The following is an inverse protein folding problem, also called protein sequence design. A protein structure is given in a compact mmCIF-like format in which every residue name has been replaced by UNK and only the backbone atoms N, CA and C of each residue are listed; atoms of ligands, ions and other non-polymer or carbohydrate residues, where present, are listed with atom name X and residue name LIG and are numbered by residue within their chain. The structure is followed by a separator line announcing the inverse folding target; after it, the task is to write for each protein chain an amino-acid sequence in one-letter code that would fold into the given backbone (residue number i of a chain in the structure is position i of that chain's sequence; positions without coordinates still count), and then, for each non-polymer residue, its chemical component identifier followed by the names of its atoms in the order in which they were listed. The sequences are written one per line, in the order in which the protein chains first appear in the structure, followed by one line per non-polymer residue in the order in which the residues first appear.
data_IF_287600880588
#
_entry.id   IF_287600880588
#
_cell.length_a   1.000
_cell.length_b   1.000
_cell.length_c   1.000
_cell.angle_alpha   90.00
_cell.angle_beta   90.00
_cell.angle_gamma   90.00
#
_symmetry.space_group_name_H-M   'P 1'
#
loop_
_entity.id
_entity.type
_entity.pdbx_description
1 polymer ?
#
# COMPACT_ATOMS: atom_id res chain seq x y z
N UNK A 1 -12.30 3.92 17.96
CA UNK A 1 -11.34 4.27 19.05
C UNK A 1 -11.35 5.29 20.16
N UNK A 2 -11.53 6.45 20.09
CA UNK A 2 -11.69 6.97 21.48
C UNK A 2 -12.52 6.59 22.35
N UNK A 3 -13.35 5.68 22.27
CA UNK A 3 -14.54 4.83 23.12
C UNK A 3 -13.74 4.31 23.93
N UNK A 4 -12.66 3.45 22.93
CA UNK A 4 -11.92 1.95 23.92
C UNK A 4 -11.09 2.66 24.94
N UNK A 5 -10.44 4.43 24.33
CA UNK A 5 -10.01 4.94 25.26
C UNK A 5 -10.25 5.65 25.77
N UNK A 6 -11.38 6.17 26.19
CA UNK A 6 -12.38 6.78 27.76
C UNK A 6 -12.66 5.54 28.25
N UNK A 7 -13.33 4.11 27.74
CA UNK A 7 -13.69 3.26 28.65
C UNK A 7 -12.09 2.62 29.31
N UNK A 8 -11.30 2.38 28.61
CA UNK A 8 -9.49 2.41 29.74
C UNK A 8 -9.27 2.96 30.86
N UNK A 9 -9.77 4.56 30.34
CA UNK A 9 -9.73 5.54 31.54
C UNK A 9 -10.38 5.15 32.51
N UNK A 10 -11.77 5.04 32.25
CA UNK A 10 -13.14 4.81 33.37
C UNK A 10 -13.20 3.31 33.91
N UNK A 11 -12.79 2.39 33.35
CA UNK A 11 -12.61 1.49 33.39
C UNK A 11 -10.86 0.80 34.26
N UNK A 12 -10.92 0.71 35.06
CA UNK A 12 -9.04 0.61 35.42
C UNK A 12 -8.79 -1.20 35.23
N UNK A 13 -9.95 -2.22 35.21
CA UNK A 13 -9.94 -3.22 35.16
C UNK A 13 -10.50 -4.02 33.89
N UNK A 14 -10.29 -3.04 32.52
CA UNK A 14 -10.96 -3.60 31.44
C UNK A 14 -9.92 -3.99 30.52
N UNK A 15 -9.97 -5.66 30.38
CA UNK A 15 -9.05 -6.29 29.74
C UNK A 15 -9.15 -6.33 28.49
N UNK A 16 -8.28 -6.07 27.71
CA UNK A 16 -8.85 -6.43 26.07
C UNK A 16 -8.37 -7.90 25.64
N UNK A 17 -10.02 -8.63 25.58
CA UNK A 17 -9.55 -9.89 24.93
C UNK A 17 -9.40 -10.30 23.55
N UNK A 18 -9.68 -8.79 22.30
CA UNK A 18 -9.32 -9.32 20.83
C UNK A 18 -8.92 -7.27 20.56
N UNK A 19 -7.97 -7.57 19.51
CA UNK A 19 -7.01 -6.39 19.37
C UNK A 19 -7.04 -7.16 17.91
N UNK A 20 -7.54 -6.28 17.24
CA UNK A 20 -7.09 -6.31 15.55
C UNK A 20 -6.46 -5.12 14.97
N UNK A 21 -6.05 -5.75 14.01
CA UNK A 21 -4.65 -4.97 13.45
C UNK A 21 -4.97 -4.79 11.84
N UNK A 22 -4.77 -4.19 11.16
CA UNK A 22 -3.72 -4.36 10.01
C UNK A 22 -3.05 -3.66 8.94
N UNK A 23 -2.49 -3.88 8.33
CA UNK A 23 -1.65 -3.15 7.44
C UNK A 23 -2.33 -2.50 6.48
N UNK A 24 -1.79 -1.02 6.66
CA UNK A 24 -2.39 -0.16 5.71
C UNK A 24 -1.80 -0.19 4.38
N UNK A 25 -0.97 -0.89 4.19
CA UNK A 25 -0.14 -1.15 3.00
C UNK A 25 -0.44 -2.78 2.65
N UNK A 26 -1.35 -2.60 0.94
CA UNK A 26 -1.28 -3.78 0.66
C UNK A 26 -2.64 -3.77 0.04
N UNK A 27 -2.50 -4.73 -1.05
CA UNK A 27 -4.09 -5.28 -1.96
C UNK A 27 -4.70 -5.81 -0.78
N UNK A 28 -4.44 -7.10 -0.29
CA UNK A 28 -5.26 -7.69 0.65
C UNK A 28 -5.04 -7.45 1.76
N UNK A 29 -5.86 -7.32 2.50
CA UNK A 29 -5.94 -7.18 4.16
C UNK A 29 -5.72 -7.83 4.77
N UNK A 30 -4.56 -7.53 5.40
CA UNK A 30 -3.96 -8.78 6.40
C UNK A 30 -4.19 -7.83 7.90
N UNK A 31 -5.51 -9.14 8.33
CA UNK A 31 -5.40 -9.18 9.65
C UNK A 31 -4.94 -10.10 10.80
N UNK A 32 -4.39 -9.09 11.70
CA UNK A 32 -3.58 -9.73 12.75
C UNK A 32 -4.76 -9.73 14.27
N UNK A 33 -5.19 -11.22 14.71
CA UNK A 33 -5.64 -10.68 15.78
C UNK A 33 -5.25 -11.55 17.23
N UNK A 34 -5.10 -10.05 18.24
CA UNK A 34 -4.22 -10.72 19.76
C UNK A 34 -5.40 -11.01 20.34
N UNK A 35 -4.89 -12.03 21.40
CA UNK A 35 -6.18 -12.38 22.71
C UNK A 35 -5.36 -12.64 23.69
N UNK A 36 -6.23 -11.89 25.06
CA UNK A 36 -6.00 -12.04 26.14
C UNK A 36 -5.80 -11.04 27.14
N UNK A 37 -5.50 -11.31 28.43
CA UNK A 37 -5.44 -10.13 29.30
C UNK A 37 -4.68 -8.83 28.87
N UNK A 38 -3.04 -8.89 28.49
CA UNK A 38 -2.45 -8.22 28.47
C UNK A 38 -1.90 -7.91 27.08
N UNK A 39 -2.70 -8.08 26.04
CA UNK A 39 -2.64 -8.11 24.58
C UNK A 39 -1.04 -6.84 24.54
N UNK A 40 -1.66 -5.37 24.96
CA UNK A 40 -0.85 -4.50 24.67
C UNK A 40 0.73 -4.96 24.93
N UNK A 41 1.05 -5.61 26.28
CA UNK A 41 2.19 -5.66 26.41
C UNK A 41 3.25 -7.20 25.16
N UNK A 42 2.19 -8.36 24.56
CA UNK A 42 2.28 -9.23 24.36
C UNK A 42 2.64 -8.69 22.51
N UNK A 43 2.41 -7.60 21.88
CA UNK A 43 2.30 -7.24 21.02
C UNK A 43 4.07 -6.25 20.78
N UNK A 44 4.51 -7.33 19.89
CA UNK A 44 6.20 -6.64 19.58
C UNK A 44 6.09 -4.99 18.95
N UNK A 45 6.94 -4.69 19.78
CA UNK A 45 7.09 -2.97 19.31
C UNK A 45 7.86 -3.21 17.54
N UNK A 46 8.41 -3.55 17.24
CA UNK A 46 8.86 -3.82 16.00
C UNK A 46 8.00 -3.81 14.67
N UNK A 47 6.88 -5.04 15.37
CA UNK A 47 5.46 -4.66 14.42
C UNK A 47 4.76 -3.63 14.37
N UNK A 48 4.63 -3.40 16.04
CA UNK A 48 3.29 -2.51 15.82
C UNK A 48 3.95 -0.95 15.13
N UNK A 49 4.62 -0.53 14.99
CA UNK A 49 4.76 0.75 13.93
C UNK A 49 4.43 0.75 12.71
N UNK A 50 4.13 -0.42 12.43
CA UNK A 50 3.66 -0.80 10.69
C UNK A 50 2.27 -1.39 10.63
N UNK A 51 1.53 -1.61 12.08
CA UNK A 51 -0.16 -1.63 11.84
C UNK A 51 -0.84 -0.59 12.40
N UNK A 52 -1.97 -0.12 11.29
CA UNK A 52 -3.23 0.72 12.12
C UNK A 52 -4.33 -0.39 13.12
N UNK A 53 -4.48 0.46 13.81
CA UNK A 53 -5.38 -0.50 14.89
C UNK A 53 -7.39 -0.39 13.81
N UNK A 54 -8.04 -1.48 13.37
CA UNK A 54 -8.86 -2.21 12.81
C UNK A 54 -10.14 -2.66 14.10
N UNK A 55 -9.92 -2.83 15.27
CA UNK A 55 -11.07 -3.63 15.86
C UNK A 55 -10.25 -3.33 17.28
N UNK A 56 -11.04 -3.10 18.34
CA UNK A 56 -11.19 -3.61 19.82
C UNK A 56 -12.11 -4.12 20.36
N UNK A 57 -11.87 -5.02 20.93
CA UNK A 57 -12.87 -5.80 22.27
C UNK A 57 -12.10 -5.95 23.52
N UNK A 58 -12.90 -5.15 24.44
CA UNK A 58 -12.45 -5.77 25.61
C UNK A 58 -13.75 -6.13 26.74
N UNK A 59 -13.60 -6.73 27.58
CA UNK A 59 -14.57 -6.94 28.85
C UNK A 59 -13.59 -6.43 29.77
N UNK A 60 -14.74 -6.04 31.08
CA UNK A 60 -14.05 -5.20 32.34
C UNK A 60 -15.49 -4.95 33.57
N UNK A 61 -15.35 -4.65 34.47
CA UNK A 61 -15.71 -4.41 35.11
C UNK A 61 -16.08 -2.88 35.67
N UNK A 62 -17.85 -2.77 35.61
CA UNK A 62 -17.96 -1.19 35.74
C UNK A 62 -18.73 -1.19 37.55
N UNK A 63 -18.81 -0.81 38.23
CA UNK A 63 -19.87 -1.03 39.69
C UNK A 63 -20.02 -2.36 40.23
N UNK A 64 -18.87 -3.26 39.58
CA UNK A 64 -19.06 -4.63 40.30
C UNK A 64 -19.96 -5.48 39.42
N UNK A 65 -20.63 -4.94 37.80
CA UNK A 65 -21.37 -5.66 36.81
C UNK A 65 -20.33 -5.91 35.96
N UNK A 66 -20.09 -6.86 35.24
CA UNK A 66 -19.21 -7.34 34.38
C UNK A 66 -19.97 -6.73 32.97
N UNK A 67 -19.06 -6.00 32.37
CA UNK A 67 -19.40 -5.05 31.36
C UNK A 67 -18.75 -5.51 29.86
N UNK A 68 -18.77 -5.50 28.37
CA UNK A 68 -18.10 -5.58 27.48
C UNK A 68 -18.01 -4.30 26.11
N UNK A 69 -17.48 -3.87 25.88
CA UNK A 69 -17.43 -3.01 25.05
C UNK A 69 -16.22 -2.88 24.06
N UNK A 70 -16.68 -2.81 22.38
CA UNK A 70 -16.33 -2.97 21.34
C UNK A 70 -16.42 -1.45 20.33
N UNK A 71 -15.52 -1.50 19.38
CA UNK A 71 -15.80 -0.29 18.32
C UNK A 71 -14.45 -1.53 17.11
N UNK A 72 -14.92 -0.47 16.06
CA UNK A 72 -14.13 -1.05 14.68
C UNK A 72 -13.67 0.32 13.98
N UNK A 73 -13.22 -0.16 13.25
CA UNK A 73 -12.50 1.18 12.32
C UNK A 73 -13.73 1.59 10.92
N UNK A 74 -14.30 1.10 11.17
CA UNK A 74 -15.20 0.93 10.17
C UNK A 74 -17.47 1.50 10.89
N UNK A 75 -16.62 2.14 11.79
CA UNK A 75 -17.83 2.81 12.98
C UNK A 75 -18.55 1.99 13.35
N UNK A 76 -18.64 0.63 13.65
CA UNK A 76 -19.32 0.50 14.43
C UNK A 76 -18.95 0.21 15.94
N UNK A 77 -19.63 0.58 17.01
CA UNK A 77 -19.86 0.31 18.39
C UNK A 77 -20.78 -0.33 19.37
N UNK A 78 -20.07 -1.52 19.93
CA UNK A 78 -20.96 -2.26 20.18
C UNK A 78 -20.70 -2.56 22.07
N UNK A 79 -21.87 -2.96 22.72
CA UNK A 79 -21.94 -3.58 23.77
C UNK A 79 -22.71 -4.93 24.42
N UNK A 80 -22.12 -5.53 24.82
CA UNK A 80 -23.00 -6.86 25.14
C UNK A 80 -24.15 -6.44 26.63
N UNK A 81 -23.68 -5.71 27.24
CA UNK A 81 -24.60 -5.00 28.23
C UNK A 81 -25.44 -4.94 27.70
N UNK A 82 -26.71 -5.32 28.54
CA UNK A 82 -28.20 -5.87 28.57
C UNK A 82 -28.88 -4.90 29.64
N UNK A 83 -30.04 -4.06 28.42
CA UNK A 83 -30.57 -2.89 29.19
C UNK A 83 -31.91 -2.80 28.53
N UNK A 84 -32.70 -1.43 29.52
CA UNK A 84 -34.29 -1.39 28.80
C UNK A 84 -33.80 0.06 27.76
N UNK A 85 -34.80 0.65 26.75
CA UNK A 85 -34.93 1.15 25.85
C UNK A 85 -34.11 3.02 26.11
N UNK A 86 -34.42 3.60 27.51
CA UNK A 86 -34.02 4.22 28.01
C UNK A 86 -32.31 4.56 28.04
N UNK A 87 -32.06 3.16 28.92
CA UNK A 87 -30.55 3.03 29.10
C UNK A 87 -30.01 3.16 27.79
N UNK A 88 -30.20 2.65 26.66
CA UNK A 88 -30.00 2.16 25.67
C UNK A 88 -29.59 3.93 24.70
N UNK A 89 -30.97 4.40 24.81
CA UNK A 89 -30.87 5.96 24.69
C UNK A 89 -29.61 6.63 25.63
N UNK A 90 -29.65 6.50 26.50
CA UNK A 90 -28.38 7.13 27.49
C UNK A 90 -27.18 6.90 26.65
N UNK A 91 -26.99 5.56 26.61
CA UNK A 91 -25.97 5.14 26.41
C UNK A 91 -25.79 5.30 24.61
N UNK A 92 -26.00 5.69 23.80
CA UNK A 92 -26.17 6.31 22.28
C UNK A 92 -25.49 7.69 22.40
N UNK A 93 -26.26 8.58 23.72
CA UNK A 93 -25.86 9.90 24.12
C UNK A 93 -24.39 10.18 24.53
N UNK A 94 -23.89 8.81 25.19
CA UNK A 94 -22.92 8.84 26.20
C UNK A 94 -21.93 8.90 24.81
N UNK A 95 -21.69 7.30 23.90
CA UNK A 95 -21.25 7.53 23.19
C UNK A 95 -20.75 8.79 22.33
N UNK A 96 -21.96 8.78 21.55
CA UNK A 96 -22.15 10.58 20.88
C UNK A 96 -21.08 11.36 21.20
N UNK A 97 -20.97 11.71 22.54
CA UNK A 97 -20.44 12.86 23.23
C UNK A 97 -18.59 12.21 23.45
N UNK A 98 -18.56 11.04 23.26
CA UNK A 98 -16.95 10.62 23.82
C UNK A 98 -16.51 11.02 22.10
N UNK A 99 -17.38 10.52 21.26
CA UNK A 99 -16.73 10.37 19.79
C UNK A 99 -16.53 11.69 19.73
N UNK A 100 -17.44 12.93 19.87
CA UNK A 100 -17.55 14.14 19.54
C UNK A 100 -16.07 14.59 20.35
N UNK A 101 -15.97 14.41 21.60
CA UNK A 101 -14.97 15.24 22.10
C UNK A 101 -13.64 14.92 21.71
N UNK A 102 -13.05 16.66 21.41
CA UNK A 102 -11.70 16.24 21.06
C UNK A 102 -10.30 16.17 21.83
N UNK A 103 -10.44 16.26 22.98
CA UNK A 103 -9.52 15.60 24.13
C UNK A 103 -9.39 14.64 24.63
N UNK A 104 -10.09 13.79 24.25
CA UNK A 104 -10.19 12.24 23.77
C UNK A 104 -8.85 11.87 22.69
N UNK A 105 -7.52 11.20 22.81
CA UNK A 105 -6.89 10.73 22.33
C UNK A 105 -6.95 9.87 21.90
N UNK A 106 -7.32 8.71 20.48
CA UNK A 106 -7.62 7.66 20.39
C UNK A 106 -6.19 6.72 19.92
N UNK A 107 -4.86 7.49 20.64
CA UNK A 107 -4.15 6.73 20.36
C UNK A 107 -3.25 5.69 21.64
N UNK A 108 -3.91 6.21 22.52
CA UNK A 108 -3.75 5.66 23.79
C UNK A 108 -4.21 4.08 24.02
N UNK A 109 -4.73 3.69 23.23
CA UNK A 109 -4.65 2.22 22.97
C UNK A 109 -3.71 1.70 21.94
N UNK A 110 -3.07 0.63 22.51
CA UNK A 110 -1.91 0.52 21.32
C UNK A 110 -0.96 1.52 21.04
N UNK A 111 -0.26 2.44 22.15
CA UNK A 111 0.36 3.19 21.85
C UNK A 111 1.61 3.28 20.73
N UNK A 112 2.16 2.05 20.31
CA UNK A 112 2.95 2.07 19.22
C UNK A 112 2.83 1.57 18.05
N UNK A 113 1.28 1.25 17.79
CA UNK A 113 1.05 1.33 16.26
C UNK A 113 0.57 2.74 15.53
N UNK A 114 0.74 2.54 14.40
CA UNK A 114 0.09 4.24 13.53
C UNK A 114 -0.77 5.04 14.16
N UNK A 115 -0.51 6.04 14.47
CA UNK A 115 -1.05 7.31 14.89
C UNK A 115 -1.93 7.86 13.71
N UNK A 116 -3.28 7.84 13.97
CA UNK A 116 -4.47 8.41 12.98
C UNK A 116 -4.94 9.46 13.39
N UNK A 117 -4.15 10.78 12.82
CA UNK A 117 -4.83 11.89 12.46
C UNK A 117 -5.89 12.27 11.24
N UNK A 118 -7.18 13.21 11.59
CA UNK A 118 -7.54 14.13 10.56
C UNK A 118 -6.77 15.30 10.15
N UNK A 119 -6.69 15.20 8.83
CA UNK A 119 -6.13 16.78 8.28
C UNK A 119 -6.96 17.75 7.41
N UNK A 120 -6.66 18.56 7.81
CA UNK A 120 -7.55 19.77 6.70
C UNK A 120 -6.28 20.22 5.95
N UNK A 121 -4.81 19.84 6.23
CA UNK A 121 -4.16 20.48 4.78
C UNK A 121 -3.14 18.52 4.48
N UNK A 122 -2.56 19.14 3.78
CA UNK A 122 -1.69 17.91 3.38
C UNK A 122 -0.50 18.46 4.99
N UNK A 123 0.48 17.50 4.65
CA UNK A 123 1.37 17.81 6.13
C UNK A 123 2.88 17.90 4.64
N UNK A 124 3.47 18.71 5.69
CA UNK A 124 4.69 19.21 5.21
C UNK A 124 6.07 18.01 4.95
N UNK A 125 5.61 17.40 4.48
CA UNK A 125 6.35 15.88 4.58
C UNK A 125 6.21 15.54 2.57
N UNK A 126 7.50 15.24 2.32
CA UNK A 126 7.67 15.10 1.09
C UNK A 126 6.86 13.30 0.39
N UNK A 127 5.69 13.58 -0.43
CA UNK A 127 5.05 12.59 -1.02
C UNK A 127 6.19 11.90 -1.86
N UNK A 128 6.31 10.27 -1.58
CA UNK A 128 7.12 9.77 -2.56
C UNK A 128 6.12 8.08 -3.63
N UNK A 129 5.03 8.21 -3.01
CA UNK A 129 4.24 7.24 -3.98
C UNK A 129 2.81 7.54 -4.22
N UNK A 130 1.94 7.13 -5.18
CA UNK A 130 0.93 7.49 -4.76
C UNK A 130 -0.36 5.70 -5.18
N UNK A 131 -0.80 5.50 -4.96
CA UNK A 131 -1.32 4.11 -5.09
C UNK A 131 -3.34 4.33 -5.27
N UNK A 132 -3.83 3.18 -6.07
CA UNK A 132 -5.09 3.18 -5.58
C UNK A 132 -5.81 2.69 -4.03
N UNK A 133 -6.84 2.59 -3.30
CA UNK A 133 -7.00 2.53 -2.05
C UNK A 133 -7.37 1.25 -2.51
N UNK A 134 -7.11 0.46 -1.22
CA UNK A 134 -7.30 -0.98 -1.39
C UNK A 134 -8.49 -1.31 -1.59
N UNK A 135 -9.89 -0.90 -1.07
CA UNK A 135 -11.01 -1.14 -1.45
C UNK A 135 -11.05 -1.58 -3.13
N UNK A 136 -10.14 -0.15 -4.02
CA UNK A 136 -10.16 -0.98 -5.40
C UNK A 136 -9.92 -1.98 -5.72
N UNK A 137 -8.86 -2.43 -4.77
CA UNK A 137 -7.75 -4.12 -5.18
C UNK A 137 -9.11 -4.93 -4.38
N UNK A 138 -9.76 -4.52 -4.08
CA UNK A 138 -10.52 -5.66 -3.39
C UNK A 138 -11.65 -5.95 -4.13
N UNK A 139 -12.50 -4.73 -5.01
CA UNK A 139 -13.44 -5.20 -5.87
C UNK A 139 -13.36 -5.21 -7.42
N UNK A 140 -11.90 -5.54 -7.87
CA UNK A 140 -11.24 -6.02 -9.16
C UNK A 140 -11.69 -6.29 -10.54
N UNK A 141 -12.81 -4.91 -10.73
CA UNK A 141 -12.91 -4.86 -11.64
C UNK A 141 -13.87 -2.96 -12.67
N UNK A 142 -12.29 -2.66 -12.16
CA UNK A 142 -12.34 -1.07 -12.19
C UNK A 142 -11.76 -1.01 -13.42
N UNK A 143 -12.62 -0.26 -14.71
CA UNK A 143 -12.20 0.04 -16.10
C UNK A 143 -11.81 0.86 -15.75
N UNK A 144 -11.05 1.97 -16.76
CA UNK A 144 -10.66 3.23 -17.04
C UNK A 144 -10.86 3.70 -18.35
N UNK A 145 -11.52 4.51 -18.99
CA UNK A 145 -11.31 5.05 -20.24
C UNK A 145 -10.32 5.90 -20.47
N UNK A 146 -9.78 6.13 -20.79
CA UNK A 146 -8.49 6.72 -21.14
C UNK A 146 -8.22 7.27 -22.63
N UNK A 147 -8.62 8.78 -23.14
CA UNK A 147 -8.93 8.67 -24.37
C UNK A 147 -9.68 7.82 -25.02
N UNK A 148 -9.27 7.16 -25.79
CA UNK A 148 -9.92 6.22 -26.74
C UNK A 148 -9.80 4.52 -26.69
N UNK A 149 -9.11 4.57 -25.38
CA UNK A 149 -8.52 2.97 -24.67
C UNK A 149 -9.64 2.94 -23.58
N UNK A 150 -9.59 1.37 -23.61
CA UNK A 150 -10.64 1.07 -22.18
C UNK A 150 -9.74 0.00 -21.43
N UNK A 151 -8.92 0.41 -20.73
CA UNK A 151 -7.74 -0.42 -20.07
C UNK A 151 -8.12 -0.56 -18.79
N UNK A 152 -8.10 -1.92 -17.97
CA UNK A 152 -7.58 -2.27 -16.67
C UNK A 152 -7.05 -1.15 -16.02
N UNK A 153 -7.47 -1.20 -14.76
CA UNK A 153 -7.02 0.18 -13.50
C UNK A 153 -5.14 -0.37 -12.80
N UNK A 154 -4.99 -1.74 -13.48
CA UNK A 154 -4.02 -2.42 -12.72
C UNK A 154 -2.98 -1.98 -14.26
N UNK A 155 -3.15 -1.71 -15.92
CA UNK A 155 -2.21 -1.48 -16.40
C UNK A 155 -2.01 0.18 -16.35
N UNK A 156 -2.47 0.86 -15.45
CA UNK A 156 -1.83 2.15 -15.66
C UNK A 156 -1.10 2.57 -14.57
N UNK A 157 0.05 2.92 -14.40
CA UNK A 157 1.04 3.69 -13.79
C UNK A 157 0.62 5.13 -13.18
N UNK A 158 1.19 4.98 -11.75
CA UNK A 158 0.99 6.16 -11.43
C UNK A 158 2.15 7.03 -10.58
N UNK A 159 2.30 7.98 -10.87
CA UNK A 159 3.33 8.74 -10.00
C UNK A 159 3.01 10.02 -9.87
N UNK A 160 4.46 10.37 -8.78
CA UNK A 160 3.72 12.29 -8.03
C UNK A 160 4.69 12.55 -9.11
N UNK A 161 4.13 14.06 -9.50
CA UNK A 161 4.60 15.25 -9.99
C UNK A 161 5.50 16.10 -9.57
N UNK A 162 6.18 16.52 -10.45
CA UNK A 162 7.15 17.81 -9.92
C UNK A 162 6.15 19.12 -9.51
N UNK A 163 4.94 19.24 -10.68
CA UNK A 163 4.53 20.14 -9.52
C UNK A 163 3.57 20.52 -8.23
N UNK A 164 3.51 19.45 -7.82
CA UNK A 164 2.89 18.95 -6.22
C UNK A 164 4.11 19.86 -5.51
N UNK A 165 2.92 20.86 -5.08
CA UNK A 165 3.33 21.94 -3.50
C UNK A 165 3.47 21.34 -2.33
N UNK A 166 3.92 20.84 -1.58
CA UNK A 166 4.09 20.28 -0.49
C UNK A 166 3.50 21.17 0.79
N UNK A 167 2.33 20.32 1.43
CA UNK A 167 1.63 20.80 2.11
C UNK A 167 0.32 21.34 2.22
N UNK A 168 0.18 21.85 0.80
CA UNK A 168 -1.06 22.63 0.01
C UNK A 168 -1.65 21.49 -0.75
N UNK A 169 -0.90 20.98 -1.81
CA UNK A 169 -1.40 20.12 -3.20
C UNK A 169 -0.74 18.96 -3.57
N UNK A 170 -1.13 17.52 -4.06
CA UNK A 170 -0.53 16.58 -4.60
C UNK A 170 -0.70 16.59 -5.89
N UNK A 171 0.09 16.95 -6.97
CA UNK A 171 0.23 16.97 -7.91
C UNK A 171 0.22 14.92 -8.66
N UNK A 172 -0.51 14.39 -9.44
CA UNK A 172 0.11 12.73 -9.89
C UNK A 172 -0.11 12.98 -10.93
N UNK A 173 0.16 12.07 -11.71
CA UNK A 173 0.16 11.38 -13.35
C UNK A 173 -0.22 9.68 -13.08
N UNK A 174 -1.28 9.75 -14.33
CA UNK A 174 -2.14 8.40 -14.37
C UNK A 174 -1.62 8.67 -15.79
N UNK A 175 -0.57 7.52 -16.20
CA UNK A 175 0.20 6.93 -17.50
C UNK A 175 -0.50 6.03 -18.07
N UNK A 176 -0.71 5.83 -19.32
CA UNK A 176 -1.08 4.50 -20.12
C UNK A 176 -0.24 4.67 -21.33
N UNK A 177 0.61 3.68 -21.87
CA UNK A 177 1.27 4.09 -22.60
C UNK A 177 1.83 5.14 -22.72
N UNK A 178 1.75 6.12 -23.92
CA UNK A 178 2.25 7.24 -24.47
C UNK A 178 1.57 8.45 -23.84
N UNK A 179 0.27 8.11 -23.56
CA UNK A 179 -1.05 9.03 -22.78
C UNK A 179 -0.61 9.09 -21.06
N UNK A 180 -0.36 10.30 -21.16
CA UNK A 180 0.11 11.41 -19.63
C UNK A 180 -1.52 11.82 -19.00
N UNK A 181 -2.08 11.79 -18.44
CA UNK A 181 -2.94 12.65 -17.36
C UNK A 181 -3.15 13.12 -15.98
N UNK A 182 -2.60 14.31 -15.91
CA UNK A 182 -2.24 15.04 -14.38
C UNK A 182 -3.75 15.08 -13.54
N UNK A 183 -3.75 15.07 -12.40
CA UNK A 183 -4.62 15.30 -11.48
C UNK A 183 -3.97 16.09 -10.21
N UNK A 184 -4.57 17.26 -9.89
CA UNK A 184 -4.48 18.14 -7.86
C UNK A 184 -5.27 17.40 -7.77
N UNK A 185 -4.67 16.84 -6.45
CA UNK A 185 -5.37 16.64 -5.02
C UNK A 185 -5.30 17.48 -4.15
N UNK A 186 -6.31 18.26 -3.80
CA UNK A 186 -6.37 19.21 -2.35
C UNK A 186 -7.41 18.89 -1.41
N UNK A 187 -7.51 19.46 -0.06
CA UNK A 187 -8.40 18.86 1.23
C UNK A 187 -8.93 20.39 0.93
N UNK A 188 -10.55 19.95 0.63
CA UNK A 188 -11.74 21.00 0.84
C UNK A 188 -12.58 20.83 1.89
N UNK A 189 -13.44 21.58 2.36
CA UNK A 189 -14.59 20.78 3.69
C UNK A 189 -14.56 19.50 3.99
N UNK A 190 -13.26 19.50 4.74
CA UNK A 190 -12.32 18.05 5.53
C UNK A 190 -12.52 16.68 4.41
N UNK A 191 -12.75 17.27 3.20
CA UNK A 191 -12.67 15.84 2.28
C UNK A 191 -11.57 16.32 1.02
N UNK A 192 -11.03 15.47 0.52
CA UNK A 192 -10.00 15.20 -0.66
C UNK A 192 -10.70 15.19 -1.97
N UNK A 193 -10.25 16.32 -2.95
CA UNK A 193 -11.07 16.50 -4.00
C UNK A 193 -10.01 16.30 -5.37
N UNK A 194 -10.42 15.60 -6.19
CA UNK A 194 -9.38 15.90 -7.17
C UNK A 194 -9.68 16.66 -8.66
N UNK A 195 -9.19 17.05 -9.12
CA UNK A 195 -9.01 18.07 -10.31
C UNK A 195 -8.46 17.65 -11.55
N UNK A 196 -8.96 16.84 -12.67
CA UNK A 196 -8.08 17.02 -13.64
C UNK A 196 -7.64 18.68 -13.92
N UNK A 197 -6.68 18.52 -14.35
CA UNK A 197 -5.71 19.38 -14.83
C UNK A 197 -4.79 19.85 -15.74
N UNK A 198 -4.36 18.70 -16.24
CA UNK A 198 -3.77 18.41 -17.96
C UNK A 198 -4.16 16.87 -18.17
N UNK A 199 -3.23 16.61 -19.81
CA UNK A 199 -3.82 15.97 -20.45
C UNK A 199 -5.17 14.95 -21.37
N UNK A 200 -5.06 13.81 -21.28
CA UNK A 200 -6.62 13.03 -22.06
C UNK A 200 -7.50 13.06 -20.76
N UNK A 201 -8.93 12.91 -21.35
CA UNK A 201 -9.73 12.99 -20.42
C UNK A 201 -9.67 11.59 -19.95
N UNK A 202 -10.29 10.91 -19.07
CA UNK A 202 -10.23 9.98 -18.14
C UNK A 202 -11.64 9.79 -17.55
N UNK A 203 -12.38 8.42 -17.59
CA UNK A 203 -13.35 8.11 -17.25
C UNK A 203 -13.54 6.92 -16.75
N UNK A 204 -14.19 6.78 -15.76
CA UNK A 204 -14.36 5.11 -14.98
C UNK A 204 -15.67 4.42 -16.34
N UNK A 205 -15.50 3.29 -16.24
CA UNK A 205 -16.69 2.47 -17.10
C UNK A 205 -17.10 1.38 -15.60
N UNK A 206 -18.44 2.00 -15.60
CA UNK A 206 -19.60 0.80 -15.09
C UNK A 206 -20.57 0.08 -15.81
N UNK A 207 -21.01 -0.88 -15.78
CA UNK A 207 -22.22 -1.34 -16.58
C UNK A 207 -22.64 -0.85 -17.83
N UNK A 208 -21.26 -0.84 -18.60
CA UNK A 208 -21.35 -0.35 -20.05
C UNK A 208 -21.47 1.37 -20.19
N UNK A 209 -21.41 2.16 -18.86
CA UNK A 209 -21.55 3.67 -18.78
C UNK A 209 -20.54 4.29 -18.42
N UNK A 210 -19.93 5.31 -18.59
CA UNK A 210 -18.80 6.46 -18.35
C UNK A 210 -19.37 7.49 -17.13
N UNK A 211 -18.51 6.86 -16.08
CA UNK A 211 -18.99 8.03 -14.71
C UNK A 211 -17.78 8.89 -14.81
N UNK A 212 -17.79 10.01 -13.80
CA UNK A 212 -16.64 10.62 -13.76
C UNK A 212 -15.78 10.22 -12.94
N UNK A 213 -14.38 10.30 -13.09
CA UNK A 213 -13.16 9.47 -12.73
C UNK A 213 -12.87 10.31 -11.25
N UNK A 214 -13.19 11.40 -11.81
CA UNK A 214 -12.81 12.41 -9.88
C UNK A 214 -14.20 12.36 -8.99
N UNK A 215 -15.14 11.89 -9.52
CA UNK A 215 -15.91 11.49 -8.18
C UNK A 215 -16.22 10.24 -8.18
N UNK A 216 -15.37 9.44 -8.71
CA UNK A 216 -14.96 8.09 -8.16
C UNK A 216 -13.71 8.12 -7.34
N UNK A 217 -12.72 9.12 -7.54
CA UNK A 217 -11.87 9.28 -6.64
C UNK A 217 -11.95 9.83 -5.33
N UNK A 218 -12.94 10.70 -5.46
CA UNK A 218 -13.69 11.69 -4.34
C UNK A 218 -14.29 10.73 -3.42
N UNK A 219 -14.72 9.79 -4.22
CA UNK A 219 -15.39 8.33 -2.93
C UNK A 219 -14.61 7.55 -2.50
N UNK A 220 -13.29 7.22 -3.07
CA UNK A 220 -12.48 5.78 -3.02
C UNK A 220 -11.07 6.91 -3.43
N UNK A 221 -10.54 7.72 -1.71
CA UNK A 221 -9.79 8.69 -1.97
C UNK A 221 -8.03 7.60 -2.28
N UNK A 222 -7.25 8.01 -3.31
CA UNK A 222 -6.11 7.66 -3.49
C UNK A 222 -5.19 7.41 -2.12
N UNK A 223 -4.52 6.13 -1.84
CA UNK A 223 -3.16 6.48 -1.01
C UNK A 223 -1.91 7.06 -1.11
N UNK A 224 -1.40 7.58 -0.21
CA UNK A 224 -0.07 8.14 -0.65
C UNK A 224 1.03 8.25 0.00
N UNK A 225 2.02 7.21 0.10
CA UNK A 225 3.05 7.27 0.84
C UNK A 225 4.13 8.57 0.40
N UNK A 226 4.54 8.83 1.87
CA UNK A 226 5.53 10.02 2.25
C UNK A 226 7.02 9.59 2.78
N UNK A 227 7.94 10.08 2.33
CA UNK A 227 9.58 9.82 2.58
C UNK A 227 9.61 9.76 4.51
N UNK A 228 9.38 9.87 5.49
CA UNK A 228 8.76 9.17 6.59
C UNK A 228 8.51 8.43 6.63
N UNK A 229 7.67 7.67 5.84
CA UNK A 229 7.13 6.37 6.16
C UNK A 229 5.49 6.63 6.81
N UNK A 230 5.20 8.16 6.48
CA UNK A 230 3.88 8.18 7.29
C UNK A 230 3.17 7.78 5.66
N UNK A 231 1.45 7.49 5.86
CA UNK A 231 0.34 7.39 5.05
C UNK A 231 -0.33 8.28 5.12
N UNK A 232 -1.20 8.67 3.94
CA UNK A 232 -2.44 9.33 4.00
C UNK A 232 -3.64 8.48 2.86
N UNK A 233 -4.46 8.45 3.01
CA UNK A 233 -5.71 8.45 2.47
C UNK A 233 -7.56 8.94 2.46
N UNK A 234 -7.73 9.90 1.82
CA UNK A 234 -8.53 11.01 2.44
C UNK A 234 -7.90 11.76 2.74
N UNK A 235 -8.61 11.56 3.90
CA UNK A 235 -8.36 12.80 5.11
C UNK A 235 -7.85 12.35 6.46
N UNK A 236 -7.29 11.02 6.27
CA UNK A 236 -6.34 10.19 7.30
C UNK A 236 -5.21 10.19 7.44
N UNK A 237 -4.16 10.50 7.93
CA UNK A 237 -2.71 10.72 7.92
C UNK A 237 -2.35 9.73 9.35
N UNK A 238 -1.92 8.73 8.98
CA UNK A 238 -1.03 7.87 9.80
C UNK A 238 0.37 8.04 9.86
N UNK A 239 0.84 8.57 10.65
CA UNK A 239 2.32 8.44 11.14
C UNK A 239 2.79 7.66 11.85
N UNK A 240 3.86 6.89 11.77
CA UNK A 240 5.02 6.26 12.68
C UNK A 240 5.29 6.99 14.21
N UNK A 241 4.95 6.17 14.61
CA UNK A 241 5.53 6.93 16.19
C UNK A 241 7.19 7.02 16.44
N UNK A 242 7.66 6.01 15.86
CA UNK A 242 9.37 6.29 16.04
C UNK A 242 9.92 6.32 14.74
N UNK A 243 10.86 6.85 14.27
CA UNK A 243 11.42 7.22 13.37
C UNK A 243 12.26 5.33 12.68
N UNK A 244 11.99 5.68 11.61
CA UNK A 244 12.37 4.31 10.97
C UNK A 244 13.61 4.06 11.29
N UNK A 245 14.51 3.29 11.48
CA UNK A 245 15.92 2.37 11.62
C UNK A 245 16.49 3.16 10.31
N UNK A 246 17.85 3.17 10.59
CA UNK A 246 19.13 3.56 9.48
C UNK A 246 18.98 1.94 8.59
N UNK A 247 18.97 2.12 7.46
CA UNK A 247 19.49 1.23 6.22
C UNK A 247 20.79 0.63 6.92
N UNK A 248 21.18 -0.68 7.69
CA UNK A 248 22.49 -1.12 7.34
C UNK A 248 23.69 -1.07 6.55
N UNK A 249 24.26 -0.35 6.59
CA UNK A 249 25.67 -0.27 5.40
C UNK A 249 25.70 -1.64 4.80
N UNK A 250 25.62 -2.66 5.84
CA UNK A 250 26.32 -3.88 4.78
C UNK A 250 24.95 -4.38 3.78
N UNK A 251 24.29 -3.78 3.58
CA UNK A 251 22.75 -4.11 2.79
C UNK A 251 23.09 -2.98 1.28
N UNK A 252 23.79 -2.50 1.16
CA UNK A 252 24.26 -1.04 0.50
C UNK A 252 25.24 -1.81 -0.56
N UNK A 253 25.23 -1.79 -1.95
CA UNK A 253 26.30 -2.58 -2.68
C UNK A 253 26.83 -1.71 -3.62
N UNK A 254 27.78 -1.37 -3.71
CA UNK A 254 28.19 -0.74 -4.68
C UNK A 254 28.64 -1.04 -6.27
N UNK A 255 27.73 -0.49 -7.28
CA UNK A 255 27.90 -0.91 -8.41
C UNK A 255 28.97 -0.22 -9.52
N UNK A 256 29.96 -1.37 -10.56
CA UNK A 256 30.80 -0.18 -11.47
C UNK A 256 29.52 0.01 -12.64
N UNK A 257 29.47 0.93 -13.02
CA UNK A 257 28.68 1.10 -14.26
C UNK A 257 29.38 1.47 -15.80
N UNK A 258 30.47 0.73 -15.62
CA UNK A 258 31.16 0.64 -17.09
C UNK A 258 30.46 0.07 -18.02
N UNK A 259 30.62 1.41 -18.89
CA UNK A 259 29.74 1.07 -20.14
C UNK A 259 27.96 1.21 -20.38
N UNK A 260 27.33 1.26 -19.19
CA UNK A 260 26.13 1.76 -19.46
C UNK A 260 25.80 3.13 -19.62
N UNK A 261 24.61 3.53 -19.94
CA UNK A 261 24.27 5.03 -20.42
C UNK A 261 23.20 5.29 -19.20
N UNK A 262 23.59 5.78 -17.83
CA UNK A 262 22.95 5.89 -16.94
C UNK A 262 21.64 6.47 -16.98
N UNK A 263 21.03 7.09 -17.75
CA UNK A 263 19.78 8.05 -18.65
C UNK A 263 18.89 7.46 -18.85
N UNK A 264 19.07 5.67 -19.22
CA UNK A 264 18.46 4.78 -20.04
C UNK A 264 18.11 3.81 -19.02
N UNK A 265 16.88 3.80 -18.49
CA UNK A 265 16.41 2.67 -17.51
C UNK A 265 16.18 1.56 -18.24
N UNK A 266 14.99 1.49 -19.20
CA UNK A 266 14.53 -0.31 -19.78
C UNK A 266 15.18 -0.80 -20.84
N UNK A 267 15.98 -1.92 -21.03
CA UNK A 267 16.11 -2.72 -21.99
C UNK A 267 14.97 -2.56 -23.33
N UNK A 268 13.92 -2.05 -22.97
CA UNK A 268 13.08 -2.32 -24.15
C UNK A 268 12.64 -3.64 -24.85
N UNK A 269 12.44 -3.56 -26.24
CA UNK A 269 12.19 -4.90 -26.95
C UNK A 269 13.31 -4.94 -27.51
N UNK A 270 13.49 -6.44 -28.22
CA UNK A 270 14.33 -6.58 -29.32
C UNK A 270 14.14 -6.02 -30.49
N UNK A 271 15.48 -5.56 -31.20
CA UNK A 271 16.90 -4.91 -30.34
C UNK A 271 17.24 -4.80 -29.25
N UNK A 272 17.70 -5.39 -27.99
CA UNK A 272 17.63 -4.84 -27.03
C UNK A 272 18.61 -3.48 -26.75
N UNK A 273 18.26 -2.21 -25.87
CA UNK A 273 19.19 -1.48 -25.56
C UNK A 273 20.12 -1.94 -24.43
N UNK A 274 21.41 -2.33 -25.12
CA UNK A 274 22.29 -3.22 -23.98
C UNK A 274 23.32 -2.21 -23.65
N UNK A 275 22.76 -0.75 -23.50
CA UNK A 275 23.68 0.15 -22.76
C UNK A 275 22.92 0.56 -21.66
N UNK A 276 22.05 0.32 -21.72
CA UNK A 276 20.56 0.26 -20.55
C UNK A 276 20.56 0.06 -19.03
N UNK A 277 20.63 0.47 -17.80
CA UNK A 277 20.79 -0.38 -16.52
C UNK A 277 20.10 -1.39 -16.10
N UNK A 278 18.98 -1.51 -17.14
CA UNK A 278 17.78 -2.49 -16.49
C UNK A 278 18.86 -3.95 -17.85
N UNK A 279 19.10 -3.63 -18.54
CA UNK A 279 20.33 -5.17 -19.74
C UNK A 279 21.33 -5.09 -19.05
N UNK A 280 22.37 -4.29 -17.94
CA UNK A 280 23.34 -4.26 -17.48
C UNK A 280 22.96 -5.33 -15.89
N UNK A 281 21.75 -5.34 -15.07
CA UNK A 281 21.89 -5.67 -14.39
C UNK A 281 21.01 -7.08 -14.72
N UNK A 282 20.06 -7.28 -15.13
CA UNK A 282 19.39 -8.91 -15.74
C UNK A 282 21.40 -9.81 -16.72
N UNK A 283 22.05 -9.14 -17.27
CA UNK A 283 22.88 -9.83 -17.15
C UNK A 283 23.61 -10.41 -16.07
N UNK A 284 23.96 -9.30 -15.49
CA UNK A 284 24.87 -9.64 -14.07
C UNK A 284 24.14 -10.84 -13.04
N UNK A 285 22.45 -10.39 -12.81
CA UNK A 285 21.95 -11.67 -11.79
C UNK A 285 21.48 -12.38 -13.19
N UNK A 286 21.44 -13.01 -13.93
CA UNK A 286 21.08 -14.05 -14.76
C UNK A 286 20.95 -15.16 -14.06
N UNK A 287 22.29 -15.70 -13.90
CA UNK A 287 22.86 -17.24 -13.33
C UNK A 287 22.80 -17.19 -12.14
N UNK A 288 22.51 -16.39 -11.40
CA UNK A 288 22.18 -16.22 -9.80
C UNK A 288 20.44 -17.27 -9.53
N UNK A 289 19.70 -16.67 -10.17
CA UNK A 289 18.32 -17.66 -10.66
C UNK A 289 17.77 -18.30 -11.58
N UNK A 290 16.71 -19.12 -11.14
CA UNK A 290 16.20 -20.10 -11.39
C UNK A 290 15.26 -19.43 -12.95
N UNK A 291 14.86 -18.46 -12.76
CA UNK A 291 14.08 -17.52 -14.02
C UNK A 291 14.02 -16.09 -13.35
N UNK A 292 14.12 -15.04 -14.68
CA UNK A 292 14.70 -13.85 -14.64
C UNK A 292 13.08 -13.30 -15.34
N UNK A 293 12.57 -12.61 -14.81
CA UNK A 293 11.65 -11.57 -16.10
C UNK A 293 11.47 -10.65 -16.13
N UNK A 294 11.48 -10.26 -17.07
CA UNK A 294 11.74 -8.24 -17.43
C UNK A 294 9.81 -8.18 -17.57
N UNK A 295 9.34 -7.29 -16.80
CA UNK A 295 7.98 -6.87 -16.23
C UNK A 295 8.00 -5.43 -16.13
N UNK A 296 8.99 -5.01 -16.53
CA UNK A 296 9.12 -3.29 -17.23
C UNK A 296 7.87 -2.88 -17.88
N UNK A 297 7.46 -1.74 -17.16
CA UNK A 297 6.41 -0.56 -17.90
C UNK A 297 5.05 -0.78 -16.65
N UNK A 298 4.00 0.07 -17.25
CA UNK A 298 2.75 0.36 -16.19
C UNK A 298 2.59 -0.68 -16.12
N UNK A 299 2.35 -0.62 -14.81
CA UNK A 299 1.35 -1.77 -13.97
C UNK A 299 2.38 -2.70 -13.59
N UNK A 300 3.56 -2.64 -13.42
CA UNK A 300 4.81 -3.67 -13.52
C UNK A 300 4.15 -4.04 -11.85
N UNK A 301 5.09 -5.60 -11.37
CA UNK A 301 5.31 -5.70 -10.20
C UNK A 301 6.79 -5.24 -9.79
N UNK A 302 7.87 -5.29 -10.78
CA UNK A 302 8.76 -4.73 -10.73
C UNK A 302 9.35 -5.21 -12.06
N UNK A 303 10.76 -4.19 -12.65
CA UNK A 303 11.44 -3.79 -12.98
C UNK A 303 11.80 -5.29 -13.56
N UNK A 304 12.17 -6.24 -13.00
CA UNK A 304 12.74 -6.86 -13.15
C UNK A 304 12.45 -8.43 -12.23
N UNK A 305 11.51 -9.26 -12.07
CA UNK A 305 11.16 -10.14 -11.51
C UNK A 305 11.89 -11.91 -10.87
N UNK A 306 12.92 -12.05 -10.37
CA UNK A 306 13.78 -12.87 -9.98
C UNK A 306 12.82 -13.90 -9.32
N UNK A 307 13.50 -15.48 -9.77
CA UNK A 307 12.55 -16.33 -8.53
C UNK A 307 13.80 -17.71 -8.54
N UNK A 308 13.91 -18.06 -7.85
CA UNK A 308 14.37 -19.34 -7.38
C UNK A 308 13.62 -20.36 -6.98
N UNK A 309 13.64 -21.37 -7.56
CA UNK A 309 12.41 -22.34 -6.89
C UNK A 309 13.49 -23.98 -6.49
N UNK A 310 12.71 -24.49 -5.17
CA UNK A 310 13.18 -25.03 -4.27
C UNK A 310 12.14 -26.24 -4.18
N UNK A 311 12.26 -27.30 -3.37
CA UNK A 311 11.76 -28.67 -2.78
C UNK A 311 10.75 -27.95 -2.27
N UNK A 312 11.20 -26.57 -1.47
CA UNK A 312 10.07 -26.60 -0.15
C UNK A 312 9.59 -25.05 0.18
N UNK A 313 10.29 -24.35 -0.92
CA UNK A 313 10.14 -23.14 -0.93
C UNK A 313 10.46 -22.28 -2.36
N UNK A 314 9.19 -21.29 -2.52
CA UNK A 314 9.99 -20.14 -3.49
C UNK A 314 10.41 -18.79 -3.47
N UNK A 315 11.81 -18.47 -3.48
CA UNK A 315 11.96 -17.06 -3.43
C UNK A 315 11.32 -16.17 -4.80
N UNK A 316 11.62 -15.06 -4.50
CA UNK A 316 10.95 -14.09 -5.41
C UNK A 316 11.71 -12.92 -5.01
N UNK A 317 12.54 -12.60 -5.80
CA UNK A 317 13.22 -11.31 -5.39
C UNK A 317 12.51 -9.76 -6.53
N UNK A 318 12.29 -8.65 -6.26
CA UNK A 318 11.92 -7.78 -7.07
C UNK A 318 13.15 -6.76 -7.23
N UNK A 319 13.05 -6.60 -8.34
CA UNK A 319 14.30 -5.42 -8.80
C UNK A 319 13.49 -4.01 -9.10
N UNK A 320 14.21 -3.35 -8.68
CA UNK A 320 13.65 -1.70 -8.86
C UNK A 320 15.11 -0.81 -9.29
N UNK A 321 14.56 -0.43 -10.81
CA UNK A 321 15.62 0.53 -11.25
C UNK A 321 15.27 1.69 -11.64
N UNK A 322 16.39 2.45 -11.11
CA UNK A 322 15.66 3.63 -11.44
C UNK A 322 17.11 4.66 -12.67
N UNK A 323 17.14 4.97 -13.30
CA UNK A 323 18.08 6.32 -14.20
C UNK A 323 18.64 7.36 -13.15
N UNK A 324 19.62 7.46 -13.92
CA UNK A 324 20.27 8.70 -12.81
C UNK A 324 19.83 9.85 -14.17
N UNK A 325 18.83 10.88 -13.13
CA UNK A 325 18.94 12.14 -13.50
C UNK A 325 20.27 12.97 -14.38
N UNK A 326 20.09 13.29 -15.54
CA UNK A 326 20.90 13.53 -16.22
C UNK A 326 21.95 12.75 -16.80
N UNK A 327 21.82 11.52 -16.79
CA UNK A 327 22.99 10.27 -17.16
C UNK A 327 24.10 10.72 -16.21
N UNK A 328 24.13 11.16 -14.95
CA UNK A 328 25.26 10.82 -13.98
C UNK A 328 24.82 10.71 -12.99
N UNK A 329 25.55 10.16 -11.63
CA UNK A 329 25.59 9.50 -10.35
C UNK A 329 25.26 11.30 -9.90
N UNK A 330 24.10 11.35 -9.22
CA UNK A 330 24.13 12.62 -8.36
C UNK A 330 23.72 12.75 -6.73
N UNK A 331 23.84 13.35 -5.82
CA UNK A 331 23.29 13.34 -4.58
C UNK A 331 22.15 13.99 -4.51
N UNK A 332 21.11 14.07 -5.39
CA UNK A 332 19.76 14.36 -5.48
C UNK A 332 19.42 13.12 -4.61
N UNK A 333 18.15 13.28 -4.10
CA UNK A 333 17.46 12.59 -3.17
C UNK A 333 15.81 12.32 -4.25
N UNK A 334 15.94 13.00 -5.21
CA UNK A 334 14.77 12.57 -5.92
C UNK A 334 14.81 11.07 -7.02
N UNK A 335 15.84 10.68 -7.59
CA UNK A 335 15.94 8.90 -8.19
C UNK A 335 15.40 8.55 -6.93
N UNK A 336 16.01 8.51 -5.52
CA UNK A 336 15.82 7.38 -4.39
C UNK A 336 14.51 7.71 -3.71
N UNK A 337 13.93 9.01 -3.85
CA UNK A 337 12.25 9.28 -3.70
C UNK A 337 11.46 8.27 -4.74
N UNK A 338 11.80 8.05 -5.82
CA UNK A 338 11.14 8.07 -7.09
C UNK A 338 11.30 6.12 -6.50
N UNK A 339 12.47 5.50 -6.71
CA UNK A 339 13.18 4.37 -6.40
C UNK A 339 12.18 3.86 -5.40
N UNK A 340 12.01 4.13 -3.92
CA UNK A 340 11.86 3.75 -2.70
C UNK A 340 9.96 3.79 -3.06
N UNK A 341 9.80 4.89 -3.87
CA UNK A 341 7.70 5.08 -4.07
C UNK A 341 7.78 3.77 -4.63
N UNK A 342 8.30 3.63 -5.84
CA UNK A 342 7.94 2.15 -6.47
C UNK A 342 7.97 0.97 -5.44
N UNK A 343 9.09 0.40 -4.62
CA UNK A 343 9.02 -0.30 -3.36
C UNK A 343 8.16 -0.31 -2.70
N UNK A 344 7.61 0.73 -2.31
CA UNK A 344 6.82 0.92 -1.33
C UNK A 344 5.42 0.44 -2.26
N UNK A 345 5.07 0.80 -3.18
CA UNK A 345 3.95 -0.07 -4.08
C UNK A 345 4.17 -1.53 -3.89
N UNK A 346 5.21 -1.61 -4.20
CA UNK A 346 5.49 -3.30 -4.50
C UNK A 346 5.60 -4.11 -3.27
N UNK A 347 5.38 -3.58 -1.62
CA UNK A 347 5.55 -4.34 -0.39
C UNK A 347 4.15 -4.53 -0.64
N UNK A 348 3.00 -4.28 -1.29
CA UNK A 348 1.88 -5.47 -1.20
C UNK A 348 1.68 -6.73 -1.73
N UNK A 349 3.05 -7.00 -2.67
CA UNK A 349 2.97 -8.24 -2.82
C UNK A 349 3.56 -9.14 -2.00
N UNK A 350 4.50 -8.67 -1.17
CA UNK A 350 4.60 -9.45 0.20
C UNK A 350 3.39 -9.77 0.91
N UNK A 351 2.27 -9.59 1.38
CA UNK A 351 1.02 -9.83 1.92
C UNK A 351 -0.24 -10.33 1.12
N UNK A 352 0.26 -10.45 -0.48
CA UNK A 352 -0.47 -11.12 -1.20
C UNK A 352 -0.28 -12.94 -1.38
N UNK A 353 -1.77 -13.55 -1.40
CA UNK A 353 -1.60 -15.12 -2.01
C UNK A 353 -0.38 -15.18 -3.04
N UNK A 354 0.45 -15.80 -2.81
CA UNK A 354 1.98 -16.09 -3.65
C UNK A 354 1.08 -15.96 -5.34
N UNK A 355 0.30 -16.86 -5.62
CA UNK A 355 -0.62 -17.15 -7.10
C UNK A 355 -0.56 -15.62 -7.23
N UNK A 356 -1.32 -14.82 -6.82
CA UNK A 356 -2.03 -13.18 -7.30
C UNK A 356 -0.70 -12.68 -7.90
N UNK A 357 0.45 -12.60 -7.62
CA UNK A 357 1.74 -12.14 -8.12
C UNK A 357 1.92 -13.24 -9.52
N UNK A 358 1.88 -14.25 -9.88
CA UNK A 358 1.87 -15.00 -10.89
C UNK A 358 0.93 -14.84 -11.95
N UNK A 359 -0.47 -14.43 -11.20
CA UNK A 359 -1.95 -14.06 -12.14
C UNK A 359 -1.04 -12.31 -13.22
N UNK A 360 -0.89 -11.85 -12.33
CA UNK A 360 -0.59 -10.84 -12.72
C UNK A 360 0.59 -10.11 -13.44
N UNK A 361 1.64 -11.08 -13.38
CA UNK A 361 2.71 -10.90 -14.24
C UNK A 361 1.87 -11.76 -15.49
N UNK A 362 1.53 -13.10 -15.34
CA UNK A 362 0.68 -13.53 -16.47
C UNK A 362 -0.13 -12.94 -17.30
N UNK A 363 -1.20 -12.19 -16.76
CA UNK A 363 -1.82 -11.33 -17.55
C UNK A 363 -0.90 -10.75 -18.44
N UNK A 364 -0.61 -9.91 -17.84
CA UNK A 364 0.60 -8.66 -18.50
C UNK A 364 1.36 -9.51 -19.49
N UNK A 365 2.32 -10.35 -19.72
CA UNK A 365 2.78 -11.20 -20.62
C UNK A 365 2.16 -11.48 -21.17
N UNK A 366 0.70 -11.90 -21.02
CA UNK A 366 0.09 -11.96 -22.90
C UNK A 366 -0.97 -11.29 -23.35
N UNK A 367 -1.03 -10.02 -22.60
CA UNK A 367 -1.18 -9.06 -23.06
C UNK A 367 0.05 -8.18 -23.72
N UNK A 368 1.34 -8.18 -23.72
CA UNK A 368 2.33 -7.59 -24.40
C UNK A 368 2.65 -8.63 -25.14
N UNK A 369 2.22 -9.76 -25.91
CA UNK A 369 3.17 -10.78 -26.35
C UNK A 369 4.63 -10.70 -26.47
N UNK A 370 5.13 -10.64 -25.16
CA UNK A 370 6.35 -10.57 -24.59
C UNK A 370 6.87 -12.41 -24.21
N UNK A 371 7.54 -12.75 -24.29
CA UNK A 371 8.00 -13.78 -23.92
C UNK A 371 7.11 -15.20 -24.16
N UNK A 372 6.99 -16.19 -24.63
CA UNK A 372 6.35 -17.33 -24.77
C UNK A 372 6.49 -18.37 -23.68
N UNK A 373 7.77 -18.55 -23.44
CA UNK A 373 8.73 -19.56 -22.95
C UNK A 373 8.17 -18.60 -21.26
N UNK A 374 8.40 -17.66 -20.65
CA UNK A 374 8.19 -17.31 -19.19
C UNK A 374 6.56 -17.59 -18.86
N UNK A 375 5.23 -17.18 -20.20
CA UNK A 375 4.29 -17.33 -20.06
C UNK A 375 4.11 -19.08 -19.41
N UNK A 376 4.55 -19.95 -20.36
CA UNK A 376 4.24 -21.59 -20.14
C UNK A 376 5.17 -21.83 -18.71
N UNK A 377 6.18 -20.99 -18.54
CA UNK A 377 6.50 -21.46 -17.13
C UNK A 377 5.62 -20.83 -15.86
N UNK A 378 5.63 -19.84 -16.07
CA UNK A 378 4.11 -19.04 -15.25
C UNK A 378 3.45 -19.91 -14.95
N UNK A 379 2.31 -20.57 -16.13
CA UNK A 379 1.38 -21.16 -16.15
C UNK A 379 1.49 -22.74 -15.37
N UNK A 380 3.05 -23.20 -15.24
CA UNK A 380 3.21 -24.19 -14.41
C UNK A 380 3.62 -23.77 -13.20
N UNK A 381 3.94 -22.84 -12.49
CA UNK A 381 4.53 -22.53 -11.39
C UNK A 381 2.80 -21.96 -11.02
N UNK A 382 2.28 -21.79 -11.80
CA UNK A 382 0.88 -21.49 -10.92
C UNK A 382 -0.35 -22.58 -10.72
N UNK A 383 0.24 -23.99 -11.31
CA UNK A 383 -0.45 -25.17 -11.69
C UNK A 383 0.32 -25.56 -9.78
N UNK A 384 1.40 -25.78 -9.86
CA UNK A 384 2.17 -25.98 -8.30
C UNK A 384 1.90 -25.09 -6.94
N UNK A 385 1.43 -23.97 -7.38
CA UNK A 385 0.77 -22.86 -6.43
C UNK A 385 -0.60 -23.54 -6.02
N UNK A 386 -1.33 -23.73 -7.10
CA UNK A 386 -3.13 -24.10 -6.77
C UNK A 386 -3.08 -25.82 -6.50
N UNK A 387 -1.85 -26.34 -6.82
CA UNK A 387 -1.90 -27.75 -5.99
C UNK A 387 -1.07 -27.82 -5.01
N UNK A 388 -0.18 -26.78 -4.40
CA UNK A 388 0.57 -27.34 -3.15
C UNK A 388 0.22 -25.91 -2.25
N UNK A 389 -0.85 -25.07 -2.20
CA UNK A 389 -1.35 -24.16 -0.92
C UNK A 389 -0.65 -24.75 0.51
N UNK A 390 -0.62 -25.89 0.83
CA UNK A 390 -0.53 -26.05 1.96
C UNK A 390 1.17 -27.18 2.38
N UNK A 391 1.48 -26.41 1.11
CA UNK A 391 3.10 -26.72 1.35
C UNK A 391 4.24 -26.37 1.13
N UNK A 392 3.98 -24.71 0.86
CA UNK A 392 5.21 -24.27 -0.30
C UNK A 392 5.30 -22.96 0.85
N UNK A 393 6.40 -22.67 1.73
CA UNK A 393 6.48 -21.54 2.02
C UNK A 393 6.97 -20.50 0.71
N UNK A 394 6.83 -19.36 0.71
CA UNK A 394 7.09 -18.62 -0.23
C UNK A 394 8.21 -17.13 0.87
N UNK A 395 9.31 -17.07 0.16
CA UNK A 395 10.08 -15.78 0.83
C UNK A 395 9.70 -14.48 -0.58
N UNK A 396 10.04 -13.38 -0.09
CA UNK A 396 10.00 -12.18 -0.88
C UNK A 396 10.69 -11.54 -0.58
N UNK A 397 11.99 -11.27 -1.60
CA UNK A 397 12.79 -10.45 -1.06
C UNK A 397 13.07 -9.10 -2.18
N UNK A 398 13.17 -8.15 -1.21
CA UNK A 398 13.16 -6.51 -2.09
C UNK A 398 14.83 -6.18 -2.30
N UNK A 399 14.84 -5.92 -3.30
CA UNK A 399 16.46 -4.96 -4.14
C UNK A 399 16.01 -3.87 -4.47
N UNK A 400 16.30 -2.72 -4.20
CA UNK A 400 16.34 -1.28 -4.61
C UNK A 400 18.04 -1.53 -5.21
N UNK A 401 17.61 -0.90 -6.41
CA UNK A 401 19.24 -0.66 -7.72
C UNK A 401 18.80 0.63 -8.01
#
# INVERSE_FOLDING_TARGET
MKICSESLQMYKDLDFFNVGTRLPKGRDISFQSYYGSSVQEGIDQLTQGKLQKNNLFGVGFKDGNMISIGCSCKGKVWSRERANLLHFQKWCKDVGNIIADENIDPNVVLKNTLHTERISEFKDVHPIAIDWNHHVYEHSTLLLKIGDHVVDFYEVELSIEDETNIGKNIVFGLKYETSISKFKMIIENQKVRYNHIQGVPVKRIKNLSEESFEEFLDENPMTVFYADDSISYGTNYLAPKQKADEIPEELIETLEWENVNLSKESQGSEPYETDSIQYYIHRRILQKYDFLIDDDGSGEVADLVAINNSEHEIDITLYHLKYAIKGKHSKSIENLYQVCGQAQKSIRWKYQRGNKIFEHILKRSENRKKMVEAVAFLKELLKIFLNYERKLQTRRNFVFM
#
